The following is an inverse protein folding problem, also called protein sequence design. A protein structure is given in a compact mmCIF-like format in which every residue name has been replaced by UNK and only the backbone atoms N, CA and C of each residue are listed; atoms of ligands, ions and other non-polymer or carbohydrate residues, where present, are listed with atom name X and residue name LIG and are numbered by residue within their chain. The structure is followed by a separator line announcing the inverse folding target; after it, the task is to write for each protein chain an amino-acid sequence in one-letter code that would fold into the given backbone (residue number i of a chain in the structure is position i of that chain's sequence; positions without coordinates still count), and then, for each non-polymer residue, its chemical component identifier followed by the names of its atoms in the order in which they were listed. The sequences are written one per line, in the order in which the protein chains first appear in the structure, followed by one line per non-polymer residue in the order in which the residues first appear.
data_IF_225456234416
#
_entry.id   IF_225456234416
#
_cell.length_a   1.000
_cell.length_b   1.000
_cell.length_c   1.000
_cell.angle_alpha   90.00
_cell.angle_beta   90.00
_cell.angle_gamma   90.00
#
_symmetry.space_group_name_H-M   'P 1'
#
loop_
_entity.id
_entity.type
_entity.pdbx_description
1 polymer ?
#
# COMPACT_ATOMS: atom_id res chain seq x y z
N UNK A 1 22.80 8.28 2.23
CA UNK A 1 21.33 8.08 2.54
C UNK A 1 20.77 6.88 3.00
N UNK A 2 19.64 6.33 4.11
CA UNK A 2 19.36 5.02 4.08
C UNK A 2 17.57 5.00 4.15
N UNK A 3 16.73 4.01 3.95
CA UNK A 3 15.46 4.04 3.98
C UNK A 3 15.08 4.84 5.09
N UNK A 4 15.69 4.88 6.36
CA UNK A 4 15.20 5.72 7.37
C UNK A 4 14.84 7.39 7.47
N UNK A 5 15.96 7.12 6.42
CA UNK A 5 16.39 9.14 6.37
C UNK A 5 15.00 9.83 5.33
N UNK A 6 14.73 8.93 4.33
CA UNK A 6 13.19 9.57 3.69
C UNK A 6 11.92 8.76 3.93
N UNK A 7 11.88 7.73 4.66
CA UNK A 7 10.31 6.89 4.91
C UNK A 7 9.70 8.34 5.37
N UNK A 8 8.46 8.21 5.12
CA UNK A 8 7.18 8.19 5.57
C UNK A 8 6.97 7.53 6.77
N UNK A 9 7.06 8.22 8.24
CA UNK A 9 6.79 7.75 9.41
C UNK A 9 5.56 7.58 9.65
N UNK A 10 4.30 7.04 10.74
CA UNK A 10 3.39 7.01 11.25
C UNK A 10 2.52 6.30 10.02
N UNK A 11 2.89 5.24 9.39
CA UNK A 11 1.88 4.90 7.91
C UNK A 11 0.83 4.07 8.78
N UNK A 12 -0.20 4.41 7.90
CA UNK A 12 -1.86 3.57 8.49
C UNK A 12 -1.48 2.53 7.65
N UNK A 13 -1.76 1.42 8.55
CA UNK A 13 -1.81 -0.20 7.88
C UNK A 13 -3.76 -0.54 8.22
N UNK A 14 -4.19 -0.98 7.41
CA UNK A 14 -5.29 -2.10 7.46
C UNK A 14 -4.94 -3.31 8.06
N UNK A 15 -5.95 -4.18 8.84
CA UNK A 15 -6.11 -5.67 8.60
C UNK A 15 -6.29 -6.61 7.89
N UNK A 16 -5.80 -7.25 7.48
CA UNK A 16 -6.09 -8.35 6.42
C UNK A 16 -7.73 -8.55 6.23
N UNK A 17 -8.06 -8.56 7.52
CA UNK A 17 -9.88 -8.97 7.45
C UNK A 17 -10.67 -7.52 6.85
N UNK A 18 -9.86 -6.22 7.06
CA UNK A 18 -10.58 -4.98 6.84
C UNK A 18 -11.57 -5.09 5.65
N UNK A 19 -12.97 -4.99 5.49
CA UNK A 19 -13.72 -4.68 4.33
C UNK A 19 -12.93 -3.49 3.74
N UNK A 20 -13.33 -3.62 1.78
CA UNK A 20 -12.94 -2.56 0.87
C UNK A 20 -13.59 -1.14 1.06
N UNK A 21 -15.04 -1.24 1.62
CA UNK A 21 -15.26 0.16 1.70
C UNK A 21 -14.70 1.09 2.79
N UNK A 22 -14.11 0.27 4.02
CA UNK A 22 -13.36 0.98 4.93
C UNK A 22 -11.80 1.77 4.19
N UNK A 23 -11.52 0.36 3.50
CA UNK A 23 -9.76 0.82 2.87
C UNK A 23 -9.95 2.23 2.32
N UNK A 24 -10.87 2.04 0.69
CA UNK A 24 -11.14 2.43 0.27
C UNK A 24 -11.17 4.39 0.84
N UNK A 25 -12.14 4.18 1.57
CA UNK A 25 -12.48 5.54 2.67
C UNK A 25 -10.93 5.99 3.77
N UNK A 26 -10.21 4.91 3.52
CA UNK A 26 -8.80 5.93 4.45
C UNK A 26 -8.28 6.02 3.48
N UNK A 27 -8.00 5.54 2.32
CA UNK A 27 -7.19 6.69 1.21
C UNK A 27 -7.91 7.33 0.98
N UNK A 28 -9.31 7.60 0.65
CA UNK A 28 -9.58 8.76 -0.06
C UNK A 28 -9.25 10.15 1.25
N UNK A 29 -9.77 9.65 2.50
CA UNK A 29 -9.72 10.09 3.50
C UNK A 29 -7.98 11.55 3.53
N UNK A 30 -7.10 10.37 3.48
CA UNK A 30 -5.72 10.87 3.69
C UNK A 30 -4.73 10.95 2.59
N UNK A 31 -5.42 10.47 1.32
CA UNK A 31 -4.68 10.99 0.19
C UNK A 31 -3.93 10.13 0.03
N UNK A 32 -3.78 8.57 0.67
CA UNK A 32 -2.72 7.45 0.12
C UNK A 32 -3.02 6.87 -0.95
N UNK A 33 -2.29 6.76 -1.92
CA UNK A 33 -2.59 5.77 -2.80
C UNK A 33 -1.78 4.06 -2.56
N UNK A 34 -1.16 3.78 -1.38
CA UNK A 34 -1.28 2.37 -0.95
C UNK A 34 -1.14 2.44 0.81
N UNK A 35 -1.54 1.54 0.76
CA UNK A 35 -1.88 0.63 2.43
C UNK A 35 -1.35 -0.66 2.55
N UNK A 36 -0.06 -0.39 3.36
CA UNK A 36 0.04 -2.16 4.06
C UNK A 36 -0.67 -2.70 4.36
N UNK A 37 -1.22 -3.90 4.47
CA UNK A 37 -1.74 -4.94 5.18
C UNK A 37 -1.00 -6.18 5.90
N UNK A 38 -1.89 -5.87 6.93
CA UNK A 38 -1.42 -6.71 8.22
C UNK A 38 -2.07 -8.05 8.71
N UNK A 39 -1.17 -8.89 9.42
CA UNK A 39 -2.38 -9.68 9.86
C UNK A 39 -1.18 -9.77 11.17
N UNK A 40 -1.98 -9.70 12.61
CA UNK A 40 -1.18 -9.49 14.08
C UNK A 40 -0.27 -8.52 13.73
N UNK A 41 -0.20 -7.36 13.44
CA UNK A 41 0.92 -6.28 12.97
C UNK A 41 2.53 -6.53 12.64
N UNK A 42 1.80 -7.76 11.84
CA UNK A 42 2.71 -8.38 10.98
C UNK A 42 2.86 -7.86 9.08
N UNK A 43 3.46 -7.04 8.24
CA UNK A 43 3.36 -7.18 6.94
C UNK A 43 2.53 -8.51 6.43
N UNK A 44 1.58 -8.47 5.64
CA UNK A 44 1.45 -9.72 4.70
C UNK A 44 0.84 -8.98 3.08
N UNK A 45 0.77 -8.11 3.00
CA UNK A 45 0.64 -7.39 1.86
C UNK A 45 0.70 -5.85 1.50
N UNK A 46 -0.04 -5.35 0.27
CA UNK A 46 -0.02 -3.84 0.35
C UNK A 46 -1.24 -4.16 -0.90
N UNK A 47 -1.99 -2.91 -0.70
CA UNK A 47 -3.19 -2.25 -1.22
C UNK A 47 -2.96 -1.40 -2.38
N UNK A 48 -3.10 -1.30 -3.77
CA UNK A 48 -2.80 0.49 -4.39
C UNK A 48 -4.06 0.98 -4.80
N UNK A 49 -4.25 2.13 -4.76
CA UNK A 49 -5.78 2.89 -5.14
C UNK A 49 -5.99 2.23 -7.00
N UNK A 50 -4.80 1.71 -6.97
CA UNK A 50 -5.41 1.03 -9.01
C UNK A 50 -6.07 -0.71 -8.28
N UNK A 51 -5.46 -0.92 -7.54
CA UNK A 51 -5.96 -2.29 -7.42
C UNK A 51 -7.21 -2.35 -6.66
N UNK A 52 -7.96 -1.27 -5.93
CA UNK A 52 -9.09 -0.82 -5.98
C UNK A 52 -10.04 -0.73 -7.15
N UNK A 53 -9.53 0.27 -8.26
CA UNK A 53 -10.23 0.91 -8.99
C UNK A 53 -10.38 -0.36 -9.96
N UNK A 54 -9.47 -1.50 -10.21
CA UNK A 54 -9.39 -2.81 -10.99
C UNK A 54 -10.32 -3.59 -10.34
N UNK A 55 -10.68 -3.74 -9.16
CA UNK A 55 -11.85 -4.53 -8.27
C UNK A 55 -12.91 -4.20 -7.86
N UNK A 56 -13.06 -3.01 -7.61
CA UNK A 56 -14.60 -2.27 -7.55
C UNK A 56 -15.39 -2.16 -8.89
N UNK A 57 -16.83 -2.58 -8.62
CA UNK A 57 -17.36 -2.29 -9.84
C UNK A 57 -17.56 -0.66 -10.10
N UNK A 58 -17.30 -0.18 -11.35
CA UNK A 58 -17.48 0.61 -11.94
C UNK A 58 -18.91 1.11 -12.33
N UNK A 59 -19.95 0.09 -11.85
CA UNK A 59 -21.53 0.63 -12.08
C UNK A 59 -21.69 1.11 -10.19
N UNK A 60 -21.19 0.86 -8.88
CA UNK A 60 -21.62 0.75 -8.00
C UNK A 60 -21.56 2.65 -8.19
N UNK A 61 -23.35 3.21 -7.16
CA UNK A 61 -23.69 4.36 -7.09
C UNK A 61 -24.08 4.74 -8.18
N UNK A 62 -24.47 3.68 -9.20
CA UNK A 62 -24.75 3.88 -10.36
C UNK A 62 -26.55 3.96 -10.71
N UNK A 63 -27.16 4.38 -11.91
CA UNK A 63 -28.46 4.01 -11.77
C UNK A 63 -28.19 2.12 -12.71
N UNK A 64 -27.01 1.72 -13.05
CA UNK A 64 -27.03 0.07 -13.40
C UNK A 64 -26.12 -0.64 -12.50
N UNK A 65 -26.35 -0.13 -10.98
CA UNK A 65 -25.63 -1.26 -10.20
C UNK A 65 -27.13 -2.04 -9.96
N UNK A 66 -25.50 -3.50 -10.10
CA UNK A 66 -26.83 -4.51 -9.74
C UNK A 66 -26.03 -5.42 -8.55
N UNK A 67 -26.74 -6.34 -7.94
CA UNK A 67 -26.28 -6.87 -6.89
C UNK A 67 -24.54 -7.47 -6.76
N UNK A 68 -24.57 -8.14 -7.78
CA UNK A 68 -22.65 -8.18 -7.84
C UNK A 68 -21.63 -7.33 -8.12
N UNK A 69 -22.17 -6.02 -8.28
CA UNK A 69 -21.04 -4.55 -7.96
C UNK A 69 -21.23 -4.47 -6.43
N UNK A 70 -22.77 -4.69 -5.78
CA UNK A 70 -22.16 -4.02 -4.25
C UNK A 70 -21.50 -6.10 -3.98
N UNK A 71 -21.32 -6.60 -4.27
CA UNK A 71 -20.94 -8.16 -3.72
C UNK A 71 -19.36 -7.60 -3.36
N UNK A 72 -18.61 -7.08 -4.57
CA UNK A 72 -17.21 -6.57 -4.93
C UNK A 72 -17.03 -5.42 -3.82
N UNK A 73 -17.48 -5.11 -3.11
CA UNK A 73 -17.26 -3.83 -2.00
C UNK A 73 -17.45 -4.96 -0.20
N UNK A 74 -17.68 -5.84 -0.47
CA UNK A 74 -17.61 -7.17 0.54
C UNK A 74 -16.43 -7.98 0.76
N UNK A 75 -15.35 -7.51 -0.43
CA UNK A 75 -13.85 -8.38 -0.17
C UNK A 75 -13.14 -7.82 1.13
N UNK A 76 -12.90 -8.85 1.53
CA UNK A 76 -11.25 -8.44 2.46
C UNK A 76 -10.32 -8.24 1.71
N UNK A 77 -9.47 -7.33 2.44
CA UNK A 77 -7.97 -6.42 2.09
C UNK A 77 -7.27 -7.73 1.25
N UNK A 78 -7.46 -8.94 2.27
CA UNK A 78 -6.49 -10.41 2.01
C UNK A 78 -6.86 -10.79 0.84
N UNK A 79 -8.02 -10.37 0.13
CA UNK A 79 -8.28 -11.32 -0.99
C UNK A 79 -8.43 -9.98 -2.44
N UNK A 80 -7.84 -8.92 -2.48
CA UNK A 80 -7.26 -7.88 -3.10
C UNK A 80 -5.97 -7.34 -3.53
N UNK A 81 -5.08 -8.10 -1.90
CA UNK A 81 -3.55 -7.11 -1.56
C UNK A 81 -2.69 -8.35 -2.72
N UNK A 82 -1.60 -6.71 -3.50
CA UNK A 82 -0.90 -8.05 -3.48
C UNK A 82 0.08 -8.31 -2.35
N UNK A 83 0.22 -9.80 -2.32
CA UNK A 83 1.00 -10.63 -1.65
C UNK A 83 2.09 -10.71 -1.01
N UNK A 84 2.67 -10.68 0.11
CA UNK A 84 4.44 -10.94 0.14
C UNK A 84 5.05 -9.43 -0.62
N UNK A 85 4.59 -8.34 -0.43
CA UNK A 85 5.59 -7.77 -0.93
C UNK A 85 6.93 -7.29 -0.57
N UNK A 86 7.27 -6.70 -1.44
CA UNK A 86 8.99 -6.25 -1.45
C UNK A 86 9.15 -5.27 -0.17
N UNK A 87 9.78 -6.02 0.90
CA UNK A 87 10.02 -4.69 2.01
C UNK A 87 11.59 -4.77 2.05
N UNK A 88 11.65 -2.96 2.56
CA UNK A 88 13.32 -2.90 2.86
C UNK A 88 13.23 -2.65 4.00
N UNK A 89 14.58 -2.63 4.96
CA UNK A 89 14.34 -2.51 6.43
C UNK A 89 15.16 -0.81 6.63
N UNK A 90 15.23 -0.35 7.65
CA UNK A 90 15.35 1.20 8.01
C UNK A 90 16.62 1.41 7.21
N UNK A 91 18.00 0.33 7.44
CA UNK A 91 19.04 0.32 6.98
C UNK A 91 19.44 0.48 6.08
N UNK A 92 18.39 -0.13 5.02
CA UNK A 92 18.38 -0.37 3.52
C UNK A 92 19.33 1.25 3.00
N UNK A 93 20.30 0.62 2.16
CA UNK A 93 20.84 1.84 1.20
C UNK A 93 19.76 2.54 0.30
N UNK A 94 19.66 3.63 0.20
CA UNK A 94 18.81 4.39 -0.95
C UNK A 94 19.15 4.06 -2.73
N UNK A 95 20.52 3.52 -2.36
CA UNK A 95 20.74 2.89 -4.01
C UNK A 95 19.98 1.33 -4.16
N UNK A 96 19.90 1.16 -3.04
CA UNK A 96 19.30 -0.55 -3.34
C UNK A 96 17.70 -0.38 -3.46
N UNK A 97 17.28 0.94 -2.96
CA UNK A 97 15.77 1.53 -3.40
C UNK A 97 15.58 1.34 -4.26
N UNK A 98 16.24 2.37 -5.25
CA UNK A 98 15.75 2.66 -6.43
C UNK A 98 16.39 1.85 -7.36
N UNK A 99 17.25 0.70 -6.92
CA UNK A 99 17.60 -0.14 -7.62
C UNK A 99 16.04 -1.50 -8.08
N UNK A 100 15.53 -1.61 -6.99
CA UNK A 100 14.63 -2.32 -6.67
C UNK A 100 13.32 -1.51 -7.36
N UNK A 101 12.92 -0.18 -7.37
CA UNK A 101 12.04 0.64 -8.43
C UNK A 101 12.28 1.08 -9.74
N UNK A 102 13.62 0.36 -9.86
CA UNK A 102 13.61 0.33 -11.96
C UNK A 102 13.41 -1.23 -11.80
N UNK A 103 13.76 -2.26 -11.08
CA UNK A 103 13.58 -3.86 -11.45
C UNK A 103 12.31 -3.91 -11.80
N UNK A 104 11.07 -3.33 -10.76
CA UNK A 104 10.29 -4.45 -10.73
C UNK A 104 9.45 -3.01 -10.97
N UNK A 105 8.19 -3.60 -11.42
CA UNK A 105 7.04 -2.54 -11.69
C UNK A 105 6.00 -2.37 -10.34
N UNK A 106 6.62 -1.71 -8.80
CA UNK A 106 5.96 -1.23 -8.45
C UNK A 106 6.41 0.26 -7.96
N UNK A 107 6.00 1.22 -7.39
CA UNK A 107 5.74 2.47 -7.16
C UNK A 107 6.01 2.93 -5.44
N UNK A 108 5.82 1.77 -4.63
CA UNK A 108 6.17 2.33 -3.19
C UNK A 108 6.86 0.48 -2.63
N UNK A 109 7.49 0.91 -1.27
CA UNK A 109 8.49 -0.09 -0.55
C UNK A 109 8.00 0.08 0.49
N UNK A 110 7.09 -0.77 1.33
CA UNK A 110 7.24 -0.84 2.71
C UNK A 110 8.59 -0.74 3.36
N UNK A 111 8.87 -0.40 4.40
CA UNK A 111 9.88 -0.29 5.34
C UNK A 111 9.37 -0.79 6.42
N UNK A 112 10.04 -2.13 7.14
CA UNK A 112 9.78 -2.97 8.50
C UNK A 112 11.04 -3.14 8.88
N UNK A 113 10.52 -3.41 10.30
CA UNK A 113 11.68 -3.80 10.77
C UNK A 113 12.28 -5.42 11.31
N UNK A 114 13.16 -5.98 11.83
CA UNK A 114 13.38 -7.54 11.95
C UNK A 114 12.13 -8.35 12.60
N UNK A 115 11.11 -7.55 13.09
CA UNK A 115 9.85 -8.35 13.60
C UNK A 115 8.76 -8.62 12.17
N UNK A 116 8.74 -7.81 11.24
CA UNK A 116 8.06 -7.41 10.32
C UNK A 116 7.14 -6.46 10.99
N UNK A 117 7.26 -5.97 11.32
CA UNK A 117 6.70 -4.67 11.83
C UNK A 117 6.13 -3.62 10.66
N UNK A 118 5.57 -2.55 10.38
CA UNK A 118 5.61 -1.49 9.07
C UNK A 118 5.91 -0.29 10.04
N UNK A 119 7.21 0.12 9.76
CA UNK A 119 7.54 1.19 10.24
C UNK A 119 7.90 2.66 9.98
N UNK A 120 7.52 2.50 8.42
CA UNK A 120 7.75 3.21 7.52
C UNK A 120 7.06 3.05 5.93
N UNK A 121 7.05 4.05 5.13
CA UNK A 121 7.37 3.31 3.97
C UNK A 121 7.69 4.62 2.73
N UNK A 122 8.08 3.88 1.70
CA UNK A 122 8.86 4.91 0.42
C UNK A 122 8.12 4.73 -0.73
N UNK A 123 8.10 6.04 -1.73
CA UNK A 123 7.55 6.01 -2.88
C UNK A 123 8.43 6.87 -3.47
N UNK A 124 8.39 6.95 -4.87
CA UNK A 124 9.37 7.60 -6.15
C UNK A 124 8.84 8.87 -5.43
N UNK A 125 7.98 9.98 -5.45
CA UNK A 125 7.58 10.66 -4.28
C UNK A 125 8.39 11.13 -3.44
N UNK A 126 8.93 10.72 -2.45
CA UNK A 126 9.64 10.54 -1.28
C UNK A 126 11.51 10.53 -1.79
N UNK A 127 11.79 9.61 -2.72
CA UNK A 127 13.03 9.84 -3.74
C UNK A 127 13.04 11.33 -4.17
N UNK A 128 11.75 11.61 -5.27
CA UNK A 128 12.45 12.99 -5.78
C UNK A 128 12.13 13.95 -4.91
N UNK A 129 11.62 14.23 -3.86
CA UNK A 129 11.38 15.07 -3.08
C UNK A 129 12.82 15.50 -1.85
N UNK A 130 13.60 14.63 -1.87
CA UNK A 130 15.08 14.38 -1.58
C UNK A 130 16.02 14.22 -2.25
N UNK A 131 15.72 14.16 -3.77
CA UNK A 131 17.25 14.64 -4.43
C UNK A 131 17.19 15.87 -4.43
N UNK A 132 18.76 16.13 -5.04
CA UNK A 132 19.17 17.95 -5.19
C UNK A 132 19.39 17.65 -6.54
N UNK A 133 18.85 18.58 -7.29
CA UNK A 133 18.91 19.24 -8.72
C UNK A 133 19.61 20.34 -8.67
#
# INVERSE_FOLDING_TARGET
MKAQDIMVKNVICVDMDERLPNVKQIMETNGFHHLPVTEKDKLVGIISDRDLLRLISPFIDSVSEQPRDLDTLNRAAHQVMTRQPIAVKAETPIEDIVAWLKRVDISCLPVTDDEDHVIGIISWRDLVNHATF
#
